data_IF_349334873639
#
_entry.id   IF_349334873639
#
_cell.length_a   1.000
_cell.length_b   1.000
_cell.length_c   1.000
_cell.angle_alpha   90.00
_cell.angle_beta   90.00
_cell.angle_gamma   90.00
#
_symmetry.space_group_name_H-M   'P 1'
#
loop_
_entity.id
_entity.type
_entity.pdbx_description
1 polymer ?
#
# COMPACT_ATOMS: atom_id res chain seq x y z
N UNK A 1 20.94 -31.78 -21.21
CA UNK A 1 19.53 -31.25 -20.48
C UNK A 1 19.59 -30.92 -19.02
N UNK A 2 21.19 -31.63 -18.26
CA UNK A 2 20.93 -31.09 -17.29
C UNK A 2 21.69 -29.73 -16.59
N UNK A 3 22.11 -29.25 -17.86
CA UNK A 3 23.18 -27.56 -18.18
C UNK A 3 22.33 -26.73 -18.12
N UNK A 4 21.14 -26.57 -18.44
CA UNK A 4 20.10 -25.25 -18.52
C UNK A 4 19.60 -24.88 -17.45
N UNK A 5 19.03 -25.97 -16.49
CA UNK A 5 18.52 -26.23 -15.65
C UNK A 5 19.08 -25.47 -14.53
N UNK A 6 20.57 -26.12 -14.11
CA UNK A 6 21.83 -25.75 -13.45
C UNK A 6 22.16 -23.87 -13.54
N UNK A 7 22.18 -23.67 -14.94
CA UNK A 7 22.23 -22.13 -15.47
C UNK A 7 21.39 -21.23 -14.49
N UNK A 8 20.06 -21.47 -14.76
CA UNK A 8 19.31 -21.00 -14.39
C UNK A 8 18.98 -20.59 -12.83
N UNK A 9 19.42 -21.71 -11.99
CA UNK A 9 19.54 -21.90 -10.84
C UNK A 9 20.96 -20.98 -9.91
N UNK A 10 21.59 -21.36 -10.95
CA UNK A 10 22.78 -20.11 -10.46
C UNK A 10 22.66 -18.81 -10.39
N UNK A 11 21.50 -18.33 -11.74
CA UNK A 11 21.46 -17.14 -12.38
C UNK A 11 20.59 -16.50 -11.53
N UNK A 12 19.63 -17.27 -10.65
CA UNK A 12 18.69 -16.99 -9.85
C UNK A 12 19.28 -16.60 -8.38
N UNK A 13 20.40 -17.38 -7.77
CA UNK A 13 21.52 -17.38 -6.70
C UNK A 13 21.79 -16.06 -7.24
N UNK A 14 22.92 -15.94 -7.90
CA UNK A 14 23.76 -14.80 -8.11
C UNK A 14 23.09 -13.48 -7.95
N UNK A 15 21.55 -13.55 -8.91
CA UNK A 15 21.14 -12.10 -8.88
C UNK A 15 20.76 -12.22 -7.08
N UNK A 16 20.21 -12.93 -6.01
CA UNK A 16 20.09 -13.03 -5.09
C UNK A 16 20.91 -12.64 -3.84
N UNK A 17 22.29 -12.99 -4.24
CA UNK A 17 23.27 -12.43 -3.45
C UNK A 17 23.54 -10.75 -3.89
N UNK A 18 23.74 -10.76 -5.34
CA UNK A 18 24.48 -9.46 -5.62
C UNK A 18 23.30 -8.40 -6.06
N UNK A 19 21.93 -8.31 -5.96
CA UNK A 19 21.23 -7.26 -6.25
C UNK A 19 20.84 -6.52 -4.45
N UNK A 20 20.74 -7.08 -3.44
CA UNK A 20 20.65 -6.47 -2.14
C UNK A 20 21.53 -5.06 -1.98
N UNK A 21 23.05 -5.57 -2.24
CA UNK A 21 24.49 -4.73 -2.55
C UNK A 21 24.05 -3.86 -3.52
N UNK A 22 23.30 -3.97 -4.32
CA UNK A 22 23.23 -2.51 -5.71
C UNK A 22 22.29 -1.77 -5.07
N UNK A 23 21.23 -2.19 -4.28
CA UNK A 23 20.45 -1.84 -3.78
C UNK A 23 20.76 -0.86 -2.67
N UNK A 24 21.24 -1.60 -1.71
CA UNK A 24 22.05 -0.47 -0.41
C UNK A 24 22.67 0.22 -0.93
N UNK A 25 23.82 0.21 -2.01
CA UNK A 25 24.15 1.49 -2.95
C UNK A 25 23.80 2.60 -3.71
N UNK A 26 22.31 2.68 -3.67
CA UNK A 26 21.93 3.43 -4.94
C UNK A 26 22.26 2.40 -6.51
N UNK A 27 22.64 1.44 -6.66
CA UNK A 27 23.05 1.19 -8.01
C UNK A 27 22.03 0.56 -8.58
N UNK A 28 20.68 1.58 -9.40
CA UNK A 28 19.57 0.93 -9.91
C UNK A 28 19.83 0.65 -10.92
N UNK A 29 20.57 1.21 -12.04
CA UNK A 29 20.81 1.08 -13.09
C UNK A 29 21.45 -0.65 -12.93
N UNK A 30 22.65 -0.64 -13.04
CA UNK A 30 22.96 -1.75 -12.43
C UNK A 30 22.10 -3.24 -11.64
N UNK A 31 21.22 -2.96 -11.19
CA UNK A 31 20.32 -3.56 -10.55
C UNK A 31 19.01 -4.11 -11.47
N UNK A 32 18.37 -2.94 -12.12
CA UNK A 32 17.57 -3.11 -13.57
C UNK A 32 18.12 -4.11 -14.55
N UNK A 33 19.56 -3.97 -14.83
CA UNK A 33 19.67 -4.81 -16.02
C UNK A 33 19.92 -6.49 -15.15
N UNK A 34 20.32 -6.62 -14.02
CA UNK A 34 20.38 -7.64 -13.46
C UNK A 34 19.04 -8.56 -13.39
N UNK A 35 18.48 -7.55 -12.76
CA UNK A 35 16.83 -8.32 -12.89
C UNK A 35 16.20 -8.54 -14.14
N UNK A 36 16.83 -7.81 -15.38
CA UNK A 36 16.27 -8.15 -17.03
C UNK A 36 16.67 -9.43 -17.10
N UNK A 37 18.05 -10.50 -16.77
CA UNK A 37 18.10 -11.24 -16.38
C UNK A 37 17.25 -12.16 -16.16
N UNK A 38 16.24 -12.10 -15.45
CA UNK A 38 15.64 -13.04 -15.06
C UNK A 38 13.61 -12.99 -15.58
N UNK A 39 13.18 -13.97 -15.41
CA UNK A 39 11.95 -14.20 -15.77
C UNK A 39 10.86 -12.99 -15.32
N UNK A 40 10.04 -12.18 -16.18
CA UNK A 40 9.44 -10.96 -15.42
C UNK A 40 8.30 -10.87 -14.38
N UNK A 41 8.29 -12.14 -14.17
CA UNK A 41 7.61 -12.89 -13.04
C UNK A 41 7.96 -12.86 -11.39
N UNK A 42 9.44 -13.10 -11.94
CA UNK A 42 10.58 -13.00 -10.30
C UNK A 42 10.50 -11.97 -9.85
N UNK A 43 10.71 -12.07 -8.55
CA UNK A 43 11.38 -11.14 -7.90
C UNK A 43 10.70 -9.72 -8.15
N UNK A 44 9.47 -9.64 -7.87
CA UNK A 44 8.67 -8.82 -8.05
C UNK A 44 8.65 -7.48 -7.04
N UNK A 45 9.26 -7.75 -5.79
CA UNK A 45 9.44 -6.68 -4.62
C UNK A 45 10.98 -5.94 -4.96
N UNK A 46 11.87 -6.87 -5.54
CA UNK A 46 13.18 -5.74 -5.97
C UNK A 46 12.72 -4.91 -7.26
N UNK A 47 11.86 -6.26 -7.67
CA UNK A 47 11.60 -4.63 -9.17
C UNK A 47 10.71 -3.59 -8.75
N UNK A 48 10.20 -3.91 -7.81
CA UNK A 48 8.96 -2.39 -7.44
C UNK A 48 9.75 -1.78 -6.87
N UNK A 49 11.05 -1.85 -5.96
CA UNK A 49 11.74 -1.21 -4.95
C UNK A 49 12.36 -0.40 -6.48
N UNK A 50 13.01 -1.04 -7.28
CA UNK A 50 13.77 -0.30 -8.18
C UNK A 50 13.14 0.62 -9.22
N UNK A 51 11.47 0.32 -9.12
CA UNK A 51 10.77 1.11 -10.18
C UNK A 51 10.76 2.34 -9.36
N UNK A 52 10.38 2.08 -8.27
CA UNK A 52 10.01 3.39 -7.16
C UNK A 52 11.30 4.74 -7.06
N UNK A 53 12.56 3.72 -7.31
CA UNK A 53 13.85 4.87 -6.82
C UNK A 53 14.17 5.47 -8.24
N UNK A 54 13.95 4.53 -9.48
CA UNK A 54 14.27 5.58 -11.11
C UNK A 54 12.47 6.42 -11.05
N UNK A 55 11.98 6.42 -10.65
CA UNK A 55 11.00 6.79 -10.82
C UNK A 55 9.52 6.85 -11.85
N UNK A 56 9.80 5.38 -12.24
CA UNK A 56 9.08 4.83 -13.06
C UNK A 56 7.88 4.41 -12.49
N UNK A 57 6.46 5.69 -12.37
CA UNK A 57 5.32 5.47 -11.86
C UNK A 57 4.57 4.66 -12.11
N UNK A 58 4.66 4.56 -13.73
CA UNK A 58 3.97 3.26 -14.42
C UNK A 58 3.87 1.94 -13.91
N UNK A 59 5.48 1.76 -14.19
CA UNK A 59 6.07 0.05 -13.60
C UNK A 59 5.62 -0.36 -12.33
N UNK A 60 5.97 1.02 -11.05
CA UNK A 60 5.80 1.33 -9.98
C UNK A 60 4.22 0.90 -9.90
N UNK A 61 3.45 1.10 -10.20
CA UNK A 61 2.09 0.55 -10.20
C UNK A 61 2.03 -0.83 -10.69
N UNK A 62 1.80 -1.15 -11.92
CA UNK A 62 2.01 -2.79 -12.28
C UNK A 62 2.56 -3.64 -11.27
N UNK A 63 3.62 -3.38 -11.06
CA UNK A 63 4.18 -4.13 -10.10
C UNK A 63 3.27 -4.19 -8.58
N UNK A 64 2.88 -3.36 -7.77
CA UNK A 64 2.26 -3.08 -6.80
C UNK A 64 0.81 -3.54 -6.69
N UNK A 65 0.12 -3.99 -8.17
CA UNK A 65 -0.98 -4.45 -8.65
C UNK A 65 -1.01 -6.23 -8.46
N UNK A 66 0.40 -6.52 -8.80
CA UNK A 66 0.87 -7.90 -8.85
C UNK A 66 1.18 -8.32 -7.03
N UNK A 67 1.54 -7.77 -6.74
CA UNK A 67 1.72 -7.83 -5.00
C UNK A 67 0.79 -7.97 -4.20
N UNK A 68 0.19 -7.00 -4.88
CA UNK A 68 -1.18 -7.24 -3.85
C UNK A 68 -2.11 -8.50 -3.80
N UNK A 69 -2.25 -8.64 -5.46
CA UNK A 69 -3.38 -9.68 -5.74
C UNK A 69 -2.50 -11.30 -5.42
N UNK A 70 -1.10 -10.90 -5.17
CA UNK A 70 -0.93 -12.14 -4.51
C UNK A 70 -0.75 -12.31 -2.97
N UNK A 71 -0.83 -11.17 -2.06
CA UNK A 71 -1.07 -10.96 -1.15
C UNK A 71 -1.96 -9.85 -0.80
N UNK A 72 -3.45 -10.48 -1.06
CA UNK A 72 -4.72 -8.99 -0.67
C UNK A 72 -5.00 -8.96 0.66
N UNK A 73 -3.94 -10.00 1.70
CA UNK A 73 -4.71 -9.94 3.12
C UNK A 73 -3.11 -8.59 3.87
N UNK A 74 -2.31 -8.76 3.29
CA UNK A 74 -1.30 -8.22 3.25
C UNK A 74 -1.22 -6.51 3.25
N UNK A 75 -1.47 -5.71 4.65
CA UNK A 75 -1.82 -4.49 4.77
C UNK A 75 -0.57 -3.33 4.17
N UNK A 76 1.01 -3.94 3.93
CA UNK A 76 1.87 -3.53 3.28
C UNK A 76 1.43 -3.46 1.60
N UNK A 77 0.87 -4.19 1.34
CA UNK A 77 0.62 -4.58 -0.12
C UNK A 77 -0.14 -3.34 -0.32
N UNK A 78 -1.63 -3.22 0.31
CA UNK A 78 -2.30 -2.43 0.13
C UNK A 78 -1.82 -0.90 0.25
N UNK A 79 -1.07 -0.91 1.09
CA UNK A 79 0.24 0.82 1.14
C UNK A 79 0.38 0.77 0.32
N UNK A 80 1.45 0.15 -0.68
CA UNK A 80 1.84 0.52 -1.67
C UNK A 80 1.46 0.15 -2.60
N UNK A 81 0.09 -0.39 -2.99
CA UNK A 81 -0.83 -0.23 -3.99
C UNK A 81 -1.55 1.50 -4.23
N UNK A 82 -2.07 1.48 -2.69
CA UNK A 82 -2.94 2.79 -2.31
C UNK A 82 -1.97 4.48 -3.17
N UNK A 83 -0.72 4.06 -2.43
CA UNK A 83 0.39 4.92 -2.73
C UNK A 83 0.42 5.03 -4.06
N UNK A 84 1.09 4.01 -4.91
CA UNK A 84 1.26 4.20 -6.15
C UNK A 84 -0.02 4.78 -7.01
N UNK A 85 -1.43 4.37 -6.36
CA UNK A 85 -2.61 4.56 -7.64
C UNK A 85 -2.60 5.95 -7.40
N UNK A 86 -2.22 6.91 -6.13
CA UNK A 86 -2.37 8.49 -5.88
C UNK A 86 -1.31 8.96 -7.09
N UNK A 87 0.22 8.22 -7.04
CA UNK A 87 1.27 8.69 -8.02
C UNK A 87 0.91 8.81 -9.45
N UNK A 88 -0.32 7.95 -9.83
CA UNK A 88 -0.72 7.80 -10.92
C UNK A 88 -1.65 8.41 -11.76
N UNK A 89 -2.11 9.73 -10.57
CA UNK A 89 -3.57 10.36 -10.63
C UNK A 89 -4.64 9.39 -10.21
N UNK A 90 -4.94 8.40 -9.61
CA UNK A 90 -5.90 7.16 -9.90
C UNK A 90 -6.41 7.93 -8.67
N UNK A 91 -6.72 8.69 -7.92
CA UNK A 91 -7.03 8.49 -6.65
C UNK A 91 -8.38 7.94 -5.97
N UNK A 92 -9.56 8.28 -6.99
CA UNK A 92 -11.00 7.33 -7.33
C UNK A 92 -10.92 6.27 -6.55
N UNK A 93 -9.72 5.34 -7.83
CA UNK A 93 -9.39 3.96 -7.41
C UNK A 93 -8.89 3.78 -5.94
N UNK A 94 -7.89 4.61 -5.88
CA UNK A 94 -7.34 4.67 -3.86
C UNK A 94 -8.00 4.61 -2.90
N UNK A 95 -9.12 5.53 -3.36
CA UNK A 95 -9.92 5.58 -1.78
C UNK A 95 -11.42 4.73 -1.96
N UNK A 96 -11.54 4.18 -3.38
CA UNK A 96 -12.67 3.03 -3.39
C UNK A 96 -11.85 1.56 -2.82
N UNK A 97 -10.64 1.43 -2.94
CA UNK A 97 -9.55 0.37 -2.53
C UNK A 97 -10.20 0.32 -0.82
N UNK A 98 -9.42 1.57 -0.05
CA UNK A 98 -9.45 1.87 0.65
C UNK A 98 -10.70 1.74 1.88
N UNK A 99 -11.94 2.36 1.24
CA UNK A 99 -13.12 2.31 1.71
C UNK A 99 -13.95 0.70 1.34
N UNK A 100 -13.22 -0.23 0.56
CA UNK A 100 -13.43 -1.49 0.66
C UNK A 100 -12.51 -2.79 1.73
N UNK A 101 -11.58 -2.07 2.22
CA UNK A 101 -10.93 -3.01 3.09
C UNK A 101 -11.25 -2.44 4.83
N UNK A 102 -11.54 -1.43 4.81
CA UNK A 102 -11.79 -0.42 5.79
C UNK A 102 -12.46 -1.91 6.95
N UNK A 103 -12.43 -1.92 8.21
CA UNK A 103 -11.36 -1.61 9.15
C UNK A 103 -9.81 -2.09 8.50
N UNK A 104 -9.14 -1.65 8.53
CA UNK A 104 -7.72 -2.15 8.41
C UNK A 104 -7.14 -2.81 9.54
N UNK A 105 -7.02 -4.34 9.73
CA UNK A 105 -6.84 -5.26 10.47
C UNK A 105 -5.66 -5.77 10.43
N UNK A 106 -4.47 -5.09 11.07
CA UNK A 106 -3.19 -5.89 11.34
C UNK A 106 -1.88 -5.12 11.98
N UNK A 107 -1.47 -4.82 10.94
CA UNK A 107 0.00 -4.00 12.02
C UNK A 107 -0.49 -2.76 12.00
N UNK A 108 -0.55 -2.14 12.89
CA UNK A 108 -0.82 -0.46 14.07
C UNK A 108 -0.34 0.47 13.07
N UNK A 109 0.98 0.37 12.89
CA UNK A 109 1.72 1.52 12.24
C UNK A 109 1.42 1.62 10.62
N UNK A 110 1.03 0.60 9.43
CA UNK A 110 0.31 0.61 9.00
C UNK A 110 -0.80 0.81 8.51
N UNK A 111 -1.95 0.38 9.37
CA UNK A 111 -3.21 1.00 9.58
C UNK A 111 -3.66 2.37 9.84
N UNK A 112 -2.66 3.11 10.41
CA UNK A 112 -2.39 4.35 10.75
C UNK A 112 -2.02 4.93 9.88
N UNK A 113 -1.36 4.84 9.01
CA UNK A 113 -0.81 5.28 7.39
C UNK A 113 -2.06 5.37 6.60
N UNK A 114 -3.29 4.04 5.92
CA UNK A 114 -3.74 3.74 5.71
C UNK A 114 -5.13 4.51 5.85
N UNK A 115 -5.14 4.27 7.06
CA UNK A 115 -6.37 5.81 8.05
C UNK A 115 -6.00 7.22 7.73
N UNK A 116 -4.70 7.35 7.89
CA UNK A 116 -4.84 8.90 7.16
C UNK A 116 -4.42 9.55 6.04
N UNK A 117 -3.90 8.32 4.79
CA UNK A 117 -4.43 8.51 3.74
C UNK A 117 -5.37 8.49 3.11
N UNK A 118 -6.76 7.52 3.75
CA UNK A 118 -7.93 7.45 3.47
C UNK A 118 -8.66 9.01 3.37
N UNK A 119 -8.55 9.29 5.07
CA UNK A 119 -8.80 10.77 5.52
C UNK A 119 -8.30 11.79 4.18
N UNK A 120 -7.01 11.80 3.88
CA UNK A 120 -6.40 12.75 2.99
C UNK A 120 -7.53 12.88 1.57
N UNK A 121 -7.35 11.64 1.18
CA UNK A 121 -8.53 11.53 -0.10
C UNK A 121 -9.34 11.89 0.09
N UNK A 122 -10.50 11.39 1.07
CA UNK A 122 -11.96 11.53 1.00
C UNK A 122 -11.93 13.75 1.10
N UNK A 123 -10.73 13.91 2.17
CA UNK A 123 -10.82 15.93 2.24
C UNK A 123 -10.48 16.34 0.98
N UNK A 124 -9.35 15.94 0.20
CA UNK A 124 -8.88 16.83 -1.16
C UNK A 124 -9.67 15.84 -2.21
N UNK A 125 -10.45 15.48 -2.02
CA UNK A 125 -11.75 15.16 -3.03
C UNK A 125 -13.15 14.77 -2.54
N UNK A 126 -13.73 15.62 -2.38
CA UNK A 126 -15.40 15.79 -1.25
C UNK A 126 -15.93 14.29 -2.27
N UNK A 127 -15.76 15.01 -3.45
CA UNK A 127 -17.27 14.24 -4.47
C UNK A 127 -16.87 12.75 -4.49
N UNK A 128 -15.20 11.89 -4.07
CA UNK A 128 -15.48 10.88 -3.34
C UNK A 128 -16.23 10.51 -1.80
N UNK A 129 -16.57 11.15 -1.28
CA UNK A 129 -17.22 11.13 -0.34
C UNK A 129 -18.97 10.65 -0.23
N UNK A 130 -19.43 10.03 -0.98
CA UNK A 130 -20.65 10.06 -1.13
C UNK A 130 -21.18 8.77 -0.15
N UNK A 131 -23.18 9.25 0.18
CA UNK A 131 -23.61 8.57 0.79
C UNK A 131 -23.27 7.18 1.15
N UNK A 132 -23.28 6.75 0.28
CA UNK A 132 -22.98 5.18 0.62
C UNK A 132 -21.85 4.94 0.95
N UNK A 133 -20.70 5.77 0.84
CA UNK A 133 -19.15 5.30 1.15
C UNK A 133 -19.00 5.78 2.69
N UNK A 134 -19.73 6.90 2.98
CA UNK A 134 -20.07 7.63 4.46
C UNK A 134 -20.59 6.83 5.08
N UNK A 135 -21.41 5.65 4.45
CA UNK A 135 -22.18 4.90 5.22
C UNK A 135 -21.54 3.38 5.32
N UNK A 136 -20.56 2.95 4.63
CA UNK A 136 -18.88 2.06 5.03
C UNK A 136 -18.48 2.43 6.52
N UNK A 137 -18.20 3.73 6.48
CA UNK A 137 -17.51 4.06 7.84
C UNK A 137 -18.05 4.61 8.63
N UNK A 138 -19.12 4.42 8.90
CA UNK A 138 -19.94 4.51 10.31
C UNK A 138 -20.58 2.95 10.44
N UNK A 139 -19.89 1.76 9.71
CA UNK A 139 -20.28 0.71 10.63
C UNK A 139 -19.43 0.11 12.07
N UNK A 140 -20.33 -0.25 13.02
CA UNK A 140 -19.82 -0.76 14.42
C UNK A 140 -18.20 -0.82 14.25
N UNK A 141 -17.19 -0.94 14.41
CA UNK A 141 -15.99 -1.58 14.31
C UNK A 141 -16.10 -2.32 16.07
N UNK A 142 -15.34 -3.38 16.17
CA UNK A 142 -15.03 -3.79 17.54
C UNK A 142 -14.40 -2.88 18.41
N UNK A 143 -14.56 -2.93 19.79
CA UNK A 143 -14.40 -1.88 20.77
C UNK A 143 -12.95 -1.63 20.95
N UNK A 144 -12.57 -2.91 20.84
CA UNK A 144 -10.76 -3.00 20.50
C UNK A 144 -10.05 -1.63 19.89
N UNK A 145 -10.88 -1.92 18.07
CA UNK A 145 -10.59 -1.30 16.92
C UNK A 145 -10.64 0.44 17.30
N UNK A 146 -12.09 0.54 17.91
CA UNK A 146 -12.69 1.79 18.09
C UNK A 146 -11.95 2.57 19.15
N UNK A 147 -11.15 1.89 20.47
CA UNK A 147 -9.93 2.50 21.15
C UNK A 147 -8.83 3.16 20.46
N UNK A 148 -8.14 2.02 19.63
CA UNK A 148 -6.87 2.12 18.46
C UNK A 148 -7.24 2.87 18.13
N UNK A 149 -8.39 3.47 17.72
CA UNK A 149 -8.43 4.40 16.44
C UNK A 149 -8.93 5.89 16.92
N UNK A 150 -9.38 5.93 18.34
CA UNK A 150 -9.70 7.06 19.26
C UNK A 150 -8.18 7.64 19.65
N UNK A 151 -7.31 6.50 19.86
CA UNK A 151 -6.01 7.38 20.52
C UNK A 151 -5.44 8.23 19.89
N UNK A 152 -5.58 7.59 17.69
CA UNK A 152 -4.96 8.21 16.79
C UNK A 152 -6.11 9.12 16.80
N UNK A 153 -6.92 9.32 16.60
CA UNK A 153 -7.70 10.93 16.23
C UNK A 153 -7.29 12.63 16.28
N UNK A 154 -6.10 12.18 17.88
CA UNK A 154 -5.44 13.71 17.59
C UNK A 154 -4.30 13.70 16.92
N UNK A 155 -3.73 12.77 16.08
CA UNK A 155 -3.05 13.03 14.80
C UNK A 155 -3.75 13.43 13.35
N UNK A 156 -5.11 12.89 13.44
CA UNK A 156 -5.97 13.05 12.20
C UNK A 156 -6.79 14.02 12.22
N UNK A 157 -6.94 14.49 13.41
CA UNK A 157 -7.51 16.02 13.62
C UNK A 157 -7.17 16.99 13.46
N UNK A 158 -5.99 17.16 13.32
CA UNK A 158 -5.22 18.51 12.39
C UNK A 158 -5.32 18.73 11.46
N UNK A 159 -5.09 17.22 10.71
CA UNK A 159 -5.44 17.50 9.26
C UNK A 159 -6.68 17.07 8.62
N UNK A 160 -7.67 16.57 9.06
CA UNK A 160 -8.91 15.99 8.32
C UNK A 160 -10.44 16.27 9.17
N UNK A 161 -11.11 17.52 9.42
CA UNK A 161 -11.94 17.52 10.43
C UNK A 161 -12.98 16.63 9.97
N UNK A 162 -13.52 16.29 8.49
CA UNK A 162 -14.90 15.65 8.05
C UNK A 162 -14.82 14.65 8.87
N UNK A 163 -13.29 13.55 8.74
CA UNK A 163 -13.51 11.97 9.11
C UNK A 163 -13.31 11.94 10.73
N UNK A 164 -12.82 13.12 11.38
CA UNK A 164 -13.10 13.37 12.48
C UNK A 164 -14.29 13.11 13.31
N UNK A 165 -15.35 14.43 12.66
CA UNK A 165 -16.58 14.07 12.77
C UNK A 165 -17.26 12.82 12.58
N UNK A 166 -17.02 12.10 11.29
CA UNK A 166 -17.45 10.52 11.19
C UNK A 166 -17.11 9.60 12.48
N UNK A 167 -16.03 9.63 12.69
CA UNK A 167 -14.73 8.90 13.89
C UNK A 167 -15.57 8.94 15.23
N UNK A 168 -16.22 10.70 15.32
CA UNK A 168 -16.54 10.88 16.24
C UNK A 168 -17.86 10.28 17.00
N UNK A 169 -18.62 10.42 15.56
CA UNK A 169 -20.23 9.85 15.80
C UNK A 169 -20.25 8.49 16.05
N UNK A 170 -19.18 7.79 15.60
CA UNK A 170 -18.64 5.89 15.43
C UNK A 170 -18.52 5.84 17.33
N UNK A 171 -18.13 6.56 18.13
CA UNK A 171 -17.95 6.27 19.52
C UNK A 171 -19.69 5.86 20.34
N UNK A 172 -19.26 5.04 20.73
CA UNK A 172 -20.26 4.88 21.63
C UNK A 172 -20.75 5.63 22.56
N UNK A 173 -22.13 6.38 22.71
CA UNK A 173 -22.43 7.77 23.76
C UNK A 173 -22.01 6.65 24.61
N UNK A 174 -21.61 7.13 25.90
CA UNK A 174 -21.61 6.62 27.26
C UNK A 174 -22.79 7.88 27.59
N UNK A 175 -24.07 6.82 27.93
CA UNK A 175 -25.43 7.17 28.51
C UNK A 175 -24.74 6.73 30.13
#
# INVERSE_FOLDING_TARGET
>A
ANYTVQFADNRQYVVGATLPVLLKEGQYDAAQKLLATLPANEMLEERYTVSVATHNKAEALRLARLLYQQEPANLTRLDQLTWQLMQNEQSREAADLLLQRYPFQGDARVSQTLMARLASLLESHPYLATPAKVAILSKPLPLAEQRQWQSQLPGIADNCPAIVRLLGDMSPSYD
#
